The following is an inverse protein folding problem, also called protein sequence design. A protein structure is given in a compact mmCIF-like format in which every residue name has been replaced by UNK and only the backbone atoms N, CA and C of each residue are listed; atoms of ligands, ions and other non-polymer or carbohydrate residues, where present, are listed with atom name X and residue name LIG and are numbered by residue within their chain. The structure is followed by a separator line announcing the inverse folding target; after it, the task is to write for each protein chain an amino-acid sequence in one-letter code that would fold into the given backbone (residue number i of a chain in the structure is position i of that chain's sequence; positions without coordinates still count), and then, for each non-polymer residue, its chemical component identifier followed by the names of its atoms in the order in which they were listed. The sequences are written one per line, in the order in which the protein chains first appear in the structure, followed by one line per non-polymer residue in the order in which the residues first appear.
data_IF_799758008486
#
_entry.id   IF_799758008486
#
_cell.length_a   1.000
_cell.length_b   1.000
_cell.length_c   1.000
_cell.angle_alpha   90.00
_cell.angle_beta   90.00
_cell.angle_gamma   90.00
#
_symmetry.space_group_name_H-M   'P 1'
#
loop_
_entity.id
_entity.type
_entity.pdbx_description
1 polymer ?
#
# COMPACT_ATOMS: atom_id res chain seq x y z
N UNK A 1 7.71 -0.86 38.42
CA UNK A 1 8.84 -2.50 37.93
C UNK A 1 9.50 -1.82 36.73
N UNK A 2 10.79 -1.85 37.06
CA UNK A 2 12.06 -2.02 36.28
C UNK A 2 12.63 -3.21 36.01
N UNK A 3 12.54 -3.91 34.87
CA UNK A 3 13.11 -5.38 34.08
C UNK A 3 14.96 -5.39 34.47
N UNK A 4 14.76 -5.90 35.84
CA UNK A 4 16.34 -6.10 35.79
C UNK A 4 17.00 -7.64 34.97
N UNK A 5 18.30 -7.00 34.24
CA UNK A 5 19.42 -7.87 33.43
C UNK A 5 19.49 -8.78 33.79
N UNK A 6 19.50 -10.30 33.98
CA UNK A 6 20.73 -11.44 34.46
C UNK A 6 22.16 -11.17 33.46
N UNK A 7 22.93 -10.93 34.29
CA UNK A 7 24.07 -11.21 33.52
C UNK A 7 24.58 -12.26 32.83
N UNK A 8 24.27 -13.21 32.07
CA UNK A 8 24.68 -14.56 31.41
C UNK A 8 25.64 -14.30 30.62
N UNK A 9 26.61 -14.82 31.17
CA UNK A 9 28.30 -14.60 30.83
C UNK A 9 28.45 -15.74 29.51
N UNK A 10 27.42 -16.39 29.93
CA UNK A 10 27.35 -17.34 28.61
C UNK A 10 26.71 -17.82 27.15
N UNK A 11 25.56 -16.78 27.07
CA UNK A 11 24.59 -16.59 26.32
C UNK A 11 24.41 -15.67 26.02
N UNK A 12 24.27 -15.15 24.27
CA UNK A 12 23.56 -14.17 23.57
C UNK A 12 22.60 -13.35 24.20
N UNK A 13 22.34 -12.21 23.92
CA UNK A 13 21.40 -11.01 24.86
C UNK A 13 20.26 -11.62 23.87
N UNK A 14 19.60 -12.06 24.42
CA UNK A 14 17.57 -12.27 24.03
C UNK A 14 17.58 -10.94 23.23
N UNK A 15 17.05 -11.57 22.25
CA UNK A 15 16.93 -10.11 21.09
C UNK A 15 15.25 -9.82 21.83
N UNK A 16 15.38 -8.31 21.58
CA UNK A 16 14.35 -8.04 22.10
C UNK A 16 12.74 -8.58 21.43
N UNK A 17 11.86 -9.09 21.83
CA UNK A 17 10.69 -9.87 20.94
C UNK A 17 9.82 -9.15 20.27
N UNK A 18 9.53 -7.36 20.83
CA UNK A 18 8.70 -6.91 20.20
C UNK A 18 8.71 -5.61 19.72
N UNK A 19 10.38 -5.45 19.08
CA UNK A 19 10.47 -3.98 18.51
C UNK A 19 11.77 -4.39 17.79
N UNK A 20 12.17 -6.16 17.22
CA UNK A 20 13.30 -5.99 16.05
C UNK A 20 13.15 -6.05 15.22
N UNK A 21 11.50 -6.92 14.46
CA UNK A 21 11.23 -6.82 13.31
C UNK A 21 9.80 -6.32 13.04
N UNK A 22 9.46 -4.90 12.20
CA UNK A 22 8.68 -4.58 11.50
C UNK A 22 8.35 -5.49 9.89
N UNK A 23 7.57 -6.59 10.17
CA UNK A 23 7.35 -6.85 8.47
C UNK A 23 7.94 -8.58 9.01
N UNK A 24 7.35 -9.22 7.47
CA UNK A 24 8.20 -10.11 7.86
C UNK A 24 9.73 -10.75 7.66
N UNK A 25 9.94 -11.85 8.19
CA UNK A 25 11.40 -12.27 8.31
C UNK A 25 12.73 -11.59 7.00
N UNK A 26 13.22 -11.25 7.14
CA UNK A 26 14.43 -10.70 5.78
C UNK A 26 13.49 -9.50 5.12
N UNK A 27 13.11 -8.91 5.57
CA UNK A 27 12.13 -7.82 5.16
C UNK A 27 12.79 -6.19 5.69
N UNK A 28 13.35 -5.30 4.79
CA UNK A 28 13.80 -4.30 5.32
C UNK A 28 12.93 -3.41 6.22
N UNK A 29 13.21 -3.11 7.65
CA UNK A 29 12.37 -2.16 8.51
C UNK A 29 11.58 -1.22 8.19
N UNK A 30 12.21 -0.23 6.76
CA UNK A 30 11.87 0.78 6.08
C UNK A 30 10.75 0.16 5.02
N UNK A 31 10.25 -0.93 4.99
CA UNK A 31 9.66 -1.73 3.94
C UNK A 31 8.14 -1.05 4.08
N UNK A 32 8.16 0.11 2.74
CA UNK A 32 6.44 -0.02 2.99
C UNK A 32 5.46 -1.06 2.07
N UNK A 33 4.49 -1.06 2.90
CA UNK A 33 3.50 -2.33 2.36
C UNK A 33 2.92 -1.89 1.53
N UNK A 34 3.01 -3.28 0.49
CA UNK A 34 2.96 -3.36 -1.15
C UNK A 34 3.47 -1.91 -1.83
N UNK A 35 5.05 -1.89 -1.42
CA UNK A 35 5.08 -0.49 -2.40
C UNK A 35 4.74 0.46 -2.10
N UNK A 36 3.43 0.83 -1.14
CA UNK A 36 2.44 1.74 -1.49
C UNK A 36 1.38 1.59 -2.22
N UNK A 37 1.06 0.43 -3.21
CA UNK A 37 0.17 -0.01 -3.81
C UNK A 37 -0.95 -0.18 -2.71
N UNK A 38 -2.31 0.43 -3.70
CA UNK A 38 -3.96 -0.33 -3.12
C UNK A 38 -4.32 0.92 -2.40
N UNK A 39 -6.20 -0.19 -2.42
CA UNK A 39 -6.69 1.24 -1.49
C UNK A 39 -5.97 0.90 0.09
N UNK A 40 -6.33 2.05 0.74
CA UNK A 40 -6.03 2.29 2.09
C UNK A 40 -4.32 2.53 2.02
N UNK A 41 -3.48 2.89 0.88
CA UNK A 41 -2.28 3.51 0.92
C UNK A 41 -2.45 4.61 0.22
N UNK A 42 -1.44 5.53 0.63
CA UNK A 42 -1.16 6.76 -0.43
C UNK A 42 -0.63 7.07 -1.79
N UNK A 43 -0.87 6.11 -1.83
CA UNK A 43 0.07 5.76 -3.69
C UNK A 43 1.35 5.86 -3.37
N UNK A 44 2.29 5.68 -4.92
CA UNK A 44 4.01 5.85 -5.19
C UNK A 44 4.30 6.93 -5.17
N UNK A 45 5.61 7.37 -5.18
CA UNK A 45 5.89 8.50 -5.34
C UNK A 45 5.97 8.92 -6.97
N UNK A 46 5.11 9.41 -7.56
CA UNK A 46 5.22 9.47 -9.01
C UNK A 46 3.51 9.01 -9.78
N UNK A 47 2.67 8.44 -8.73
CA UNK A 47 1.31 8.19 -9.04
C UNK A 47 0.72 9.74 -8.78
N UNK A 48 1.21 10.64 -8.40
CA UNK A 48 0.24 11.61 -8.01
C UNK A 48 -0.19 12.98 -9.16
N UNK A 49 1.21 12.81 -9.82
CA UNK A 49 1.15 13.35 -11.51
C UNK A 49 -0.22 12.36 -12.12
N UNK A 50 -0.49 11.32 -12.13
CA UNK A 50 -1.38 10.69 -12.65
C UNK A 50 -2.80 11.47 -12.31
N UNK A 51 -2.95 11.25 -10.90
CA UNK A 51 -4.27 11.67 -10.12
C UNK A 51 -4.30 13.78 -10.59
N UNK A 52 -3.10 14.18 -10.46
CA UNK A 52 -3.37 15.66 -10.68
C UNK A 52 -3.36 15.82 -12.35
N UNK A 53 -3.04 14.21 -13.22
CA UNK A 53 -3.85 14.30 -14.65
C UNK A 53 -5.49 14.27 -14.39
N UNK A 54 -5.69 13.08 -13.95
CA UNK A 54 -7.29 12.33 -13.74
C UNK A 54 -8.35 13.75 -12.82
N UNK A 55 -7.48 14.82 -12.20
CA UNK A 55 -8.21 16.14 -11.37
C UNK A 55 -8.49 17.12 -12.66
N UNK A 56 -8.04 16.61 -13.70
CA UNK A 56 -7.69 17.92 -14.93
C UNK A 56 -6.88 18.85 -14.68
N UNK A 57 -5.92 19.39 -13.74
CA UNK A 57 -5.15 19.95 -13.22
C UNK A 57 -3.92 20.20 -14.19
N UNK A 58 -3.81 18.80 -14.93
CA UNK A 58 -2.42 19.04 -15.10
C UNK A 58 -3.36 18.58 -17.05
N UNK A 59 -2.92 19.21 -18.14
CA UNK A 59 -3.49 18.81 -19.05
C UNK A 59 -2.49 17.51 -19.94
N UNK A 60 -3.03 16.31 -19.79
CA UNK A 60 -2.33 15.69 -20.62
C UNK A 60 -1.74 15.79 -22.38
N UNK A 61 -0.31 15.76 -22.72
CA UNK A 61 0.83 16.07 -23.71
C UNK A 61 0.20 14.86 -24.72
N UNK A 62 -0.73 13.61 -24.07
CA UNK A 62 -0.64 12.27 -25.14
C UNK A 62 -1.60 11.84 -24.31
N UNK A 63 -2.92 11.74 -25.56
CA UNK A 63 -4.31 11.10 -24.53
C UNK A 63 -4.00 8.99 -24.78
N UNK A 64 -3.28 8.78 -23.53
CA UNK A 64 -3.09 7.63 -23.13
C UNK A 64 -4.08 7.37 -22.07
N UNK A 65 -5.27 7.18 -22.05
CA UNK A 65 -6.25 6.86 -21.15
C UNK A 65 -5.27 5.94 -19.92
N UNK A 66 -5.66 5.59 -19.21
CA UNK A 66 -5.04 4.86 -18.11
C UNK A 66 -5.98 3.44 -18.52
N UNK A 67 -5.43 2.30 -18.76
CA UNK A 67 -6.34 0.80 -18.73
C UNK A 67 -6.73 0.43 -17.70
N UNK A 68 -7.51 1.30 -17.03
CA UNK A 68 -8.64 0.95 -15.66
C UNK A 68 -9.17 0.20 -15.87
N UNK A 69 -8.96 -1.02 -17.12
CA UNK A 69 -9.62 -1.87 -17.55
C UNK A 69 -10.98 -2.95 -16.56
N UNK A 70 -10.60 -2.75 -15.27
CA UNK A 70 -11.00 -3.87 -14.23
C UNK A 70 -11.81 -3.02 -13.72
N UNK A 71 -11.96 -2.04 -12.53
CA UNK A 71 -13.02 -1.26 -11.79
C UNK A 71 -13.57 -0.43 -12.63
N UNK A 72 -13.56 0.20 -13.35
CA UNK A 72 -14.94 0.63 -14.27
C UNK A 72 -15.82 -0.46 -15.23
N UNK A 73 -15.09 -1.37 -16.11
CA UNK A 73 -15.86 -2.39 -16.30
C UNK A 73 -16.90 -3.06 -15.16
N UNK A 74 -16.44 -3.51 -14.59
CA UNK A 74 -17.42 -3.92 -12.92
C UNK A 74 -18.07 -2.97 -12.50
N UNK A 75 -18.22 -1.68 -11.95
CA UNK A 75 -18.87 -0.69 -11.79
C UNK A 75 -19.69 -0.52 -13.14
N UNK A 76 -19.73 -0.32 -14.32
CA UNK A 76 -20.57 -0.75 -15.32
C UNK A 76 -21.34 -2.22 -15.52
N UNK A 77 -21.33 -2.63 -15.09
CA UNK A 77 -22.10 -4.17 -15.25
C UNK A 77 -23.05 -4.16 -13.75
N UNK A 78 -22.37 -3.67 -12.29
CA UNK A 78 -23.55 -3.05 -11.51
C UNK A 78 -24.06 -2.53 -11.56
N UNK A 79 -24.08 -1.06 -12.25
CA UNK A 79 -25.46 -0.53 -12.68
C UNK A 79 -25.93 -0.73 -13.77
N UNK A 80 -25.42 -1.73 -14.63
CA UNK A 80 -26.29 -2.33 -15.91
C UNK A 80 -27.31 -3.58 -14.86
N UNK A 81 -27.12 -4.10 -14.40
CA UNK A 81 -27.84 -5.12 -12.80
C UNK A 81 -28.41 -4.20 -12.39
N UNK A 82 -28.25 -3.38 -11.76
CA UNK A 82 -29.18 -2.61 -10.89
C UNK A 82 -30.24 -2.28 -11.42
N UNK A 83 -30.09 -1.42 -13.19
CA UNK A 83 -31.18 -0.83 -13.46
C UNK A 83 -32.36 -1.29 -14.49
N UNK A 84 -32.03 -3.03 -14.26
CA UNK A 84 -32.47 -3.63 -15.33
C UNK A 84 -34.20 -3.95 -14.59
N UNK A 85 -35.12 -3.02 -14.97
CA UNK A 85 -36.29 -3.52 -14.86
C UNK A 85 -37.17 -4.55 -15.62
N UNK A 86 -37.97 -5.31 -15.51
CA UNK A 86 -38.94 -6.54 -15.90
C UNK A 86 -39.97 -5.47 -16.54
#
# INVERSE_FOLDING_TARGET
MTRTSKWTVHEAKSNPKYFTHNGNFGESPNHVKRGGYGKGNWGKPGDEINDLIDSGEIKTVFNKTRRGSNSQNNERRLSDLQQYHI
#
